data_IF_998033248723
#
_entry.id   IF_998033248723
#
_cell.length_a   1.000
_cell.length_b   1.000
_cell.length_c   1.000
_cell.angle_alpha   90.00
_cell.angle_beta   90.00
_cell.angle_gamma   90.00
#
_symmetry.space_group_name_H-M   'P 1'
#
loop_
_entity.id
_entity.type
_entity.pdbx_description
1 polymer ?
#
# COMPACT_ATOMS: atom_id res chain seq x y z
N UNK A 1 -10.15 -66.83 36.05
CA UNK A 1 -9.11 -66.55 34.96
C UNK A 1 -10.02 -66.52 33.87
N UNK A 2 -10.64 -65.17 32.99
CA UNK A 2 -11.46 -65.30 32.68
C UNK A 2 -11.12 -65.53 30.77
N UNK A 3 -11.22 -66.30 30.00
CA UNK A 3 -10.58 -67.08 28.72
C UNK A 3 -11.26 -66.35 27.87
N UNK A 4 -12.42 -65.28 27.75
CA UNK A 4 -13.23 -64.75 26.52
C UNK A 4 -12.99 -63.60 26.81
N UNK A 5 -12.22 -62.95 27.01
CA UNK A 5 -12.08 -61.33 26.83
C UNK A 5 -10.57 -61.09 27.46
N UNK A 6 -9.67 -61.46 26.59
CA UNK A 6 -7.80 -60.64 27.01
C UNK A 6 -7.75 -59.12 26.96
N UNK A 7 -8.02 -59.05 28.34
CA UNK A 7 -7.60 -57.49 29.11
C UNK A 7 -6.62 -57.06 28.87
N UNK A 8 -5.63 -57.78 28.74
CA UNK A 8 -4.26 -57.01 28.39
C UNK A 8 -3.70 -56.66 26.89
N UNK A 9 -4.71 -57.20 25.73
CA UNK A 9 -4.47 -56.88 24.28
C UNK A 9 -5.04 -56.46 24.26
N UNK A 10 -6.75 -55.49 24.83
CA UNK A 10 -7.12 -54.53 24.71
C UNK A 10 -6.57 -53.46 25.34
N UNK A 11 -5.95 -53.19 26.27
CA UNK A 11 -5.15 -52.88 26.78
C UNK A 11 -3.84 -51.61 25.97
N UNK A 12 -3.29 -53.01 25.59
CA UNK A 12 -2.16 -52.80 24.31
C UNK A 12 -2.90 -52.13 23.23
N UNK A 13 -3.86 -52.50 22.65
CA UNK A 13 -4.70 -52.10 21.63
C UNK A 13 -5.00 -50.37 21.89
N UNK A 14 -5.56 -50.14 22.60
CA UNK A 14 -5.68 -48.71 23.59
C UNK A 14 -4.47 -48.06 23.38
N UNK A 15 -3.72 -48.19 24.14
CA UNK A 15 -2.23 -47.97 24.17
C UNK A 15 -2.01 -47.30 22.58
N UNK A 16 -1.77 -48.19 21.93
CA UNK A 16 -1.30 -48.14 20.32
C UNK A 16 -2.05 -47.35 19.95
N UNK A 17 -3.80 -47.30 19.43
CA UNK A 17 -4.48 -46.18 19.16
C UNK A 17 -4.20 -44.70 19.50
N UNK A 18 -3.56 -44.86 20.66
CA UNK A 18 -3.41 -43.12 21.87
C UNK A 18 -2.18 -42.94 20.83
N UNK A 19 -1.17 -43.73 21.02
CA UNK A 19 0.28 -43.30 19.91
C UNK A 19 0.07 -43.23 18.44
N UNK A 20 -0.48 -43.45 18.05
CA UNK A 20 -0.84 -43.66 16.49
C UNK A 20 -1.47 -42.58 15.89
N UNK A 21 -2.64 -41.78 17.11
CA UNK A 21 -3.07 -40.55 17.45
C UNK A 21 -2.38 -39.66 17.56
N UNK A 22 -0.96 -39.91 18.33
CA UNK A 22 -0.10 -38.80 18.75
C UNK A 22 0.94 -38.18 17.20
N UNK A 23 1.33 -39.75 17.12
CA UNK A 23 1.87 -39.63 16.00
C UNK A 23 1.44 -39.10 14.45
N UNK A 24 -0.06 -38.96 14.45
CA UNK A 24 -0.30 -38.64 13.28
C UNK A 24 -0.61 -36.77 13.50
N UNK A 25 -0.57 -36.46 14.56
CA UNK A 25 -0.65 -34.91 15.08
C UNK A 25 0.78 -34.09 14.91
N UNK A 26 1.67 -35.31 15.24
CA UNK A 26 3.55 -34.35 15.16
C UNK A 26 3.45 -34.56 13.88
N UNK A 27 3.19 -35.48 12.90
CA UNK A 27 3.07 -35.50 11.39
C UNK A 27 2.30 -34.55 10.98
N UNK A 28 1.29 -33.85 11.05
CA UNK A 28 0.52 -32.75 10.96
C UNK A 28 1.46 -31.93 11.21
N UNK A 29 2.22 -31.25 12.58
CA UNK A 29 2.63 -29.79 12.23
C UNK A 29 4.03 -29.83 11.87
N UNK A 30 5.06 -31.23 11.77
CA UNK A 30 5.84 -31.28 10.71
C UNK A 30 5.34 -30.96 9.35
N UNK A 31 4.70 -31.51 8.75
CA UNK A 31 4.19 -31.07 7.07
C UNK A 31 3.68 -29.89 7.32
N UNK A 32 3.25 -29.14 8.12
CA UNK A 32 2.65 -27.95 7.90
C UNK A 32 3.74 -26.63 8.20
N UNK A 33 4.92 -27.02 9.08
CA UNK A 33 5.69 -26.52 9.98
C UNK A 33 5.44 -25.64 10.76
N UNK A 34 4.09 -25.65 11.18
CA UNK A 34 3.40 -24.81 12.20
C UNK A 34 3.50 -25.73 13.71
N UNK A 35 3.55 -24.88 14.66
CA UNK A 35 3.47 -25.74 16.52
C UNK A 35 1.89 -25.90 16.71
N UNK A 36 1.40 -24.68 15.95
CA UNK A 36 -0.06 -25.16 16.71
C UNK A 36 -0.98 -24.90 14.99
N UNK A 37 -1.67 -26.10 15.08
CA UNK A 37 -2.53 -26.41 13.68
C UNK A 37 -3.95 -26.41 13.65
N UNK A 38 -4.13 -26.38 15.01
CA UNK A 38 -5.61 -26.37 15.08
C UNK A 38 -6.28 -25.74 16.67
N UNK A 39 -7.26 -25.38 16.90
CA UNK A 39 -7.75 -24.76 17.85
C UNK A 39 -7.88 -25.62 19.01
N UNK A 40 -7.66 -27.01 19.02
CA UNK A 40 -7.34 -27.73 19.53
C UNK A 40 -6.40 -28.07 20.48
N UNK A 41 -4.99 -27.65 19.40
CA UNK A 41 -3.90 -27.73 20.21
C UNK A 41 -3.53 -26.46 21.22
N UNK A 42 -4.25 -25.58 21.16
CA UNK A 42 -4.12 -24.15 21.66
C UNK A 42 -4.44 -23.39 21.22
N UNK A 43 -6.06 -22.86 21.26
CA UNK A 43 -7.14 -21.88 21.35
C UNK A 43 -6.77 -20.65 21.37
N UNK A 44 -5.89 -20.11 22.44
CA UNK A 44 -5.50 -18.64 22.31
C UNK A 44 -4.21 -18.83 21.88
N UNK A 45 -3.19 -18.90 21.26
CA UNK A 45 -1.80 -19.44 20.88
C UNK A 45 -2.38 -18.81 19.13
N UNK A 46 -3.87 -20.09 18.88
CA UNK A 46 -4.31 -20.04 17.68
C UNK A 46 -4.63 -18.21 17.37
N UNK A 47 -5.54 -17.87 18.59
CA UNK A 47 -6.06 -16.58 17.68
C UNK A 47 -5.57 -15.84 17.86
N UNK A 48 -4.38 -15.53 18.57
CA UNK A 48 -2.96 -14.33 18.45
C UNK A 48 -2.47 -14.54 17.44
N UNK A 49 -2.16 -15.51 16.50
CA UNK A 49 -1.33 -16.08 15.77
C UNK A 49 -2.57 -15.28 14.26
N UNK A 50 -3.52 -16.01 14.30
CA UNK A 50 -4.73 -15.68 13.31
C UNK A 50 -4.67 -13.96 13.40
N UNK A 51 -5.01 -12.87 14.66
CA UNK A 51 -4.90 -11.65 14.89
C UNK A 51 -3.45 -11.13 14.12
N UNK A 52 -2.43 -11.41 14.34
CA UNK A 52 -1.51 -10.97 14.03
C UNK A 52 -1.18 -11.00 12.53
N UNK A 53 -1.31 -12.54 12.09
CA UNK A 53 -1.73 -12.36 10.22
C UNK A 53 -2.67 -11.49 9.51
N UNK A 54 -3.95 -11.28 10.59
CA UNK A 54 -4.74 -9.96 10.44
C UNK A 54 -4.24 -8.43 10.16
N UNK A 55 -3.39 -8.10 11.13
CA UNK A 55 -2.61 -7.04 11.51
C UNK A 55 -1.61 -7.06 10.50
N UNK A 56 -0.78 -7.93 9.76
CA UNK A 56 0.18 -8.30 8.49
C UNK A 56 -0.28 -7.87 7.81
N UNK A 57 -2.09 -7.91 6.91
CA UNK A 57 -2.12 -8.13 5.75
C UNK A 57 -3.13 -6.47 6.24
N UNK A 58 -3.42 -5.91 6.81
CA UNK A 58 -3.98 -4.81 7.22
C UNK A 58 -2.58 -3.63 7.51
N UNK A 59 -1.80 -4.21 7.45
CA UNK A 59 -0.53 -3.29 7.77
C UNK A 59 0.43 -3.33 5.80
N UNK A 60 -0.02 -4.41 5.18
CA UNK A 60 0.35 -4.10 3.94
C UNK A 60 -0.50 -3.46 3.42
N UNK A 61 -1.54 -3.85 2.83
CA UNK A 61 -2.74 -2.71 2.79
C UNK A 61 -3.09 -1.12 2.78
N UNK A 62 -2.18 -0.87 4.42
CA UNK A 62 -1.87 0.05 4.65
C UNK A 62 -0.25 1.22 4.35
N UNK A 63 0.86 -0.01 3.66
CA UNK A 63 2.22 0.18 2.85
C UNK A 63 1.62 0.69 1.41
N UNK A 64 0.68 -0.07 1.02
CA UNK A 64 0.20 0.12 -0.79
C UNK A 64 -0.61 1.31 -0.44
N UNK A 65 -1.33 1.62 0.50
CA UNK A 65 -2.02 3.19 0.37
C UNK A 65 -0.97 4.33 0.54
N UNK A 66 0.15 3.98 1.18
CA UNK A 66 0.99 4.94 1.87
C UNK A 66 1.61 5.27 0.02
N UNK A 67 2.18 4.14 -0.16
CA UNK A 67 2.75 4.25 -1.42
C UNK A 67 2.03 5.05 -2.29
N UNK A 68 0.31 4.62 -3.09
CA UNK A 68 -0.68 5.36 -3.48
C UNK A 68 -0.37 7.23 -3.03
N UNK A 69 -0.33 7.40 -1.54
CA UNK A 69 -0.44 8.76 -1.03
C UNK A 69 0.97 9.27 -1.86
N UNK A 70 2.14 8.65 -1.64
CA UNK A 70 3.03 9.39 -2.40
C UNK A 70 3.10 9.27 -3.49
N UNK A 71 2.72 8.80 -4.96
CA UNK A 71 2.40 8.92 -6.11
C UNK A 71 1.34 9.95 -6.61
N UNK A 72 0.38 9.78 -5.69
CA UNK A 72 -0.29 11.43 -5.82
C UNK A 72 0.45 12.88 -5.67
N UNK A 73 0.85 13.09 -4.77
CA UNK A 73 1.50 13.90 -4.00
C UNK A 73 3.18 14.53 -5.28
N UNK A 74 3.88 13.20 -5.50
CA UNK A 74 4.66 13.09 -6.97
C UNK A 74 3.95 13.79 -8.19
N UNK A 75 2.58 13.31 -8.37
CA UNK A 75 1.90 14.18 -9.34
C UNK A 75 1.37 15.41 -9.45
N UNK A 76 1.04 15.74 -8.26
CA UNK A 76 0.63 17.29 -7.64
C UNK A 76 2.09 18.32 -7.82
N UNK A 77 3.47 17.47 -7.19
CA UNK A 77 4.72 18.30 -7.33
C UNK A 77 5.17 18.30 -8.70
N UNK A 78 4.69 17.43 -9.80
CA UNK A 78 5.11 17.56 -10.70
C UNK A 78 4.39 18.50 -12.00
N UNK A 79 3.32 18.67 -11.63
CA UNK A 79 2.10 19.62 -11.89
C UNK A 79 2.46 21.32 -11.64
N UNK A 80 3.14 21.10 -10.49
CA UNK A 80 3.51 22.73 -9.65
C UNK A 80 4.86 23.00 -10.05
N UNK A 81 5.54 22.04 -10.30
CA UNK A 81 6.94 22.50 -10.95
C UNK A 81 6.75 22.97 -12.30
N UNK A 82 5.90 22.76 -13.12
CA UNK A 82 5.53 23.48 -14.24
C UNK A 82 5.08 24.53 -14.26
N UNK A 83 3.82 24.77 -13.36
CA UNK A 83 3.52 26.29 -13.04
C UNK A 83 4.40 27.21 -12.37
N UNK A 84 5.47 26.44 -11.77
CA UNK A 84 6.84 27.34 -11.13
C UNK A 84 7.32 27.73 -12.23
N UNK A 85 7.88 26.96 -13.14
CA UNK A 85 8.62 27.58 -14.49
C UNK A 85 7.97 28.67 -15.22
N UNK A 86 6.67 28.50 -15.45
CA UNK A 86 5.38 29.28 -15.90
C UNK A 86 5.53 30.82 -15.31
N UNK A 87 5.42 30.90 -14.07
CA UNK A 87 5.53 31.68 -13.17
C UNK A 87 6.98 32.79 -13.36
N UNK A 88 8.24 31.56 -13.05
CA UNK A 88 9.44 32.29 -13.17
C UNK A 88 9.42 33.32 -14.94
N UNK A 89 8.77 32.35 -15.46
CA UNK A 89 9.25 33.04 -16.80
C UNK A 89 8.17 34.43 -17.17
N UNK A 90 7.31 33.98 -16.82
CA UNK A 90 5.86 35.43 -16.22
C UNK A 90 6.75 36.74 -15.25
N UNK A 91 7.74 35.97 -14.71
CA UNK A 91 8.47 37.32 -13.95
C UNK A 91 9.25 38.18 -14.89
N UNK A 92 10.18 36.77 -15.75
CA UNK A 92 10.99 37.47 -16.78
C UNK A 92 10.52 38.30 -17.44
N UNK A 93 9.66 38.46 -17.68
CA UNK A 93 8.53 39.24 -18.56
C UNK A 93 7.96 40.10 -18.49
N UNK A 94 7.90 40.24 -17.14
CA UNK A 94 7.66 41.15 -16.35
C UNK A 94 8.67 42.51 -16.57
N UNK A 95 9.85 42.09 -16.08
CA UNK A 95 10.81 42.66 -15.63
C UNK A 95 11.52 43.36 -17.00
N UNK A 96 11.09 42.61 -18.28
CA UNK A 96 11.54 43.17 -19.53
C UNK A 96 10.83 43.93 -20.15
N UNK A 97 9.26 43.88 -19.78
CA UNK A 97 8.25 44.92 -20.14
C UNK A 97 8.28 46.00 -19.33
N UNK A 98 8.67 46.40 -18.01
CA UNK A 98 9.57 47.33 -16.93
C UNK A 98 10.72 48.08 -17.56
N UNK A 99 11.41 47.79 -18.52
CA UNK A 99 12.62 48.35 -19.14
C UNK A 99 12.10 49.23 -19.88
N UNK A 100 12.42 50.30 -19.91
CA UNK A 100 11.91 51.43 -21.07
C UNK A 100 12.58 51.53 -22.08
N UNK A 101 13.46 50.49 -22.50
CA UNK A 101 14.16 50.74 -24.06
C UNK A 101 13.64 49.84 -25.01
N UNK A 102 12.65 49.31 -24.48
CA UNK A 102 11.16 48.60 -25.38
C UNK A 102 10.06 49.50 -26.15
N UNK A 103 9.73 48.84 -27.10
CA UNK A 103 8.98 49.88 -27.78
C UNK A 103 7.46 49.23 -27.14
N UNK A 104 5.95 50.13 -27.50
CA UNK A 104 4.51 49.69 -26.61
C UNK A 104 4.72 47.90 -27.60
N UNK A 105 4.49 48.36 -28.58
CA UNK A 105 4.54 46.92 -29.57
C UNK A 105 5.47 46.12 -28.85
N UNK A 106 6.42 45.55 -28.46
CA UNK A 106 7.07 44.81 -27.78
C UNK A 106 6.77 44.53 -26.86
N UNK A 107 6.03 45.57 -26.04
CA UNK A 107 5.10 45.39 -24.71
C UNK A 107 3.72 44.53 -24.93
N UNK A 108 3.21 44.84 -25.85
CA UNK A 108 2.17 44.26 -26.22
C UNK A 108 2.85 42.65 -26.27
N UNK A 109 3.40 42.42 -27.45
CA UNK A 109 3.93 40.93 -27.48
C UNK A 109 4.27 40.22 -26.10
N UNK A 110 4.73 40.47 -25.64
CA UNK A 110 5.37 40.13 -24.48
C UNK A 110 3.98 40.16 -23.18
N UNK A 111 2.60 41.00 -23.20
CA UNK A 111 1.64 40.79 -22.89
C UNK A 111 0.64 39.23 -23.41
N UNK A 112 0.82 39.57 -24.70
CA UNK A 112 -0.28 38.33 -25.09
C UNK A 112 0.80 36.67 -24.81
N UNK A 113 2.16 37.26 -24.21
CA UNK A 113 2.61 35.62 -23.75
C UNK A 113 2.04 35.20 -22.38
N UNK A 114 2.56 36.39 -21.70
CA UNK A 114 1.94 36.45 -20.67
C UNK A 114 0.44 35.73 -20.30
N UNK A 115 -0.42 36.51 -20.79
CA UNK A 115 -1.79 35.76 -21.05
C UNK A 115 -1.76 34.49 -21.45
N UNK A 116 -0.62 33.75 -22.51
CA UNK A 116 -0.68 32.11 -22.55
C UNK A 116 -0.70 31.14 -21.52
N UNK A 117 0.68 32.08 -20.73
CA UNK A 117 0.96 31.54 -19.52
C UNK A 117 -0.24 31.05 -18.69
N UNK A 118 -0.86 32.43 -18.41
CA UNK A 118 -2.02 32.39 -17.74
C UNK A 118 -3.29 31.54 -17.75
N UNK A 119 -2.89 31.01 -19.38
CA UNK A 119 -4.51 29.98 -19.39
C UNK A 119 -3.68 28.69 -19.44
N UNK A 120 -2.28 28.81 -19.83
CA UNK A 120 -1.61 27.49 -19.52
C UNK A 120 -1.43 26.45 -17.88
N UNK A 121 -1.54 27.98 -17.31
CA UNK A 121 -1.54 27.70 -15.98
C UNK A 121 -2.99 26.97 -15.25
N UNK A 122 -3.89 27.59 -15.95
CA UNK A 122 -5.16 27.09 -15.44
C UNK A 122 -5.72 26.17 -16.06
N UNK A 123 -4.88 25.56 -17.21
CA UNK A 123 -5.23 24.36 -18.03
C UNK A 123 -4.38 23.03 -16.91
N UNK A 124 -3.26 23.63 -16.40
CA UNK A 124 -2.39 22.70 -15.83
C UNK A 124 -3.37 22.27 -14.84
N UNK A 125 -4.12 22.94 -13.38
CA UNK A 125 -5.06 22.99 -12.58
C UNK A 125 -6.18 22.71 -12.99
N UNK A 126 -6.95 22.52 -13.85
CA UNK A 126 -8.07 21.98 -14.42
C UNK A 126 -8.14 20.38 -15.14
N UNK A 127 -6.40 20.10 -15.80
CA UNK A 127 -5.76 18.56 -16.25
C UNK A 127 -5.59 17.80 -15.24
N UNK A 128 -4.66 18.27 -14.33
CA UNK A 128 -3.86 17.06 -13.13
C UNK A 128 -4.96 17.03 -12.64
N UNK A 129 -4.68 15.29 -12.72
CA UNK A 129 -5.76 14.08 -11.98
C UNK A 129 -4.91 12.89 -11.73
N UNK A 130 -5.17 12.45 -10.73
CA UNK A 130 -4.71 11.33 -9.95
C UNK A 130 -5.97 10.36 -9.64
N UNK A 131 -6.33 9.45 -10.57
CA UNK A 131 -7.10 8.12 -10.59
C UNK A 131 -8.36 9.01 -10.61
N UNK A 132 -9.13 9.49 -10.90
CA UNK A 132 -9.95 10.41 -10.95
C UNK A 132 -10.10 11.44 -10.24
N UNK A 133 -9.00 11.62 -8.97
CA UNK A 133 -9.41 13.31 -8.43
C UNK A 133 -8.33 13.87 -9.04
N UNK A 134 -9.12 14.99 -8.89
CA UNK A 134 -8.29 16.09 -9.56
C UNK A 134 -8.21 17.04 -8.68
N UNK A 135 -6.06 17.22 -8.79
CA UNK A 135 -5.35 17.50 -7.68
C UNK A 135 -5.23 19.17 -7.28
#
# INVERSE_FOLDING_TARGET
MVVRTNTMAINAEHQMRLNSSNVAKSLQKLSSGYKINSAADDAAGLAISEHMKAQIKDLDAASDNSQDGISLAQTAEGALNEVHDMLNRMSELATKASNGTYTDSQRGNYNDEVTQLQSQIDQISDSTNFNGINL
#
